data_IF_649003593869
#
_entry.id   IF_649003593869
#
_cell.length_a   1.000
_cell.length_b   1.000
_cell.length_c   1.000
_cell.angle_alpha   90.00
_cell.angle_beta   90.00
_cell.angle_gamma   90.00
#
_symmetry.space_group_name_H-M   'P 1'
#
loop_
_entity.id
_entity.type
_entity.pdbx_description
1 polymer ?
#
# COMPACT_ATOMS: atom_id res chain seq x y z
N UNK A 1 19.57 -12.27 -10.94
CA UNK A 1 20.41 -11.66 -11.31
C UNK A 1 19.42 -10.21 -10.30
N UNK A 2 19.55 -9.58 -9.67
CA UNK A 2 18.61 -8.45 -9.54
C UNK A 2 19.60 -7.16 -10.54
N UNK A 3 18.67 -6.78 -11.16
CA UNK A 3 19.21 -5.92 -12.39
C UNK A 3 19.66 -4.56 -11.10
N UNK A 4 20.57 -4.07 -11.54
CA UNK A 4 21.46 -3.25 -10.75
C UNK A 4 20.75 -1.29 -11.24
N UNK A 5 19.43 -1.64 -11.42
CA UNK A 5 18.96 -0.23 -11.91
C UNK A 5 17.69 0.27 -10.85
N UNK A 6 17.92 1.26 -10.61
CA UNK A 6 16.75 2.11 -9.39
C UNK A 6 15.63 1.71 -10.22
N UNK A 7 14.35 1.88 -9.37
CA UNK A 7 13.12 2.10 -9.63
C UNK A 7 12.86 3.44 -9.55
N UNK A 8 12.58 4.01 -10.78
CA UNK A 8 12.49 5.53 -10.71
C UNK A 8 10.90 5.62 -10.54
N UNK A 9 10.78 6.69 -9.51
CA UNK A 9 9.45 7.18 -9.36
C UNK A 9 9.15 8.09 -9.44
N UNK A 10 8.14 8.10 -10.65
CA UNK A 10 8.24 9.64 -11.78
C UNK A 10 6.23 9.82 -11.20
N UNK A 11 5.66 9.22 -10.91
CA UNK A 11 4.42 9.08 -10.73
C UNK A 11 3.62 8.62 -11.56
N UNK A 12 2.00 8.24 -11.60
CA UNK A 12 1.35 7.68 -12.11
C UNK A 12 0.85 8.35 -13.85
N UNK A 13 1.00 7.99 -15.05
CA UNK A 13 0.71 8.62 -16.14
C UNK A 13 1.92 10.08 -16.42
N UNK A 14 1.35 10.59 -17.31
CA UNK A 14 2.18 11.87 -17.92
C UNK A 14 1.12 13.38 -17.99
N UNK A 15 -0.28 12.73 -17.78
CA UNK A 15 -0.81 13.87 -17.90
C UNK A 15 -1.48 14.39 -15.97
N UNK A 16 -1.85 15.45 -15.91
CA UNK A 16 -2.90 15.45 -14.81
C UNK A 16 -4.06 15.37 -14.45
N UNK A 17 -4.45 14.05 -13.51
CA UNK A 17 -5.61 13.48 -12.90
C UNK A 17 -6.02 13.65 -11.82
N UNK A 18 -7.19 13.42 -11.10
CA UNK A 18 -7.58 13.83 -9.62
C UNK A 18 -7.55 12.48 -8.85
N UNK A 19 -6.50 12.82 -7.42
CA UNK A 19 -7.03 11.57 -6.72
C UNK A 19 -8.51 11.82 -6.58
N UNK A 20 -9.28 10.88 -6.45
CA UNK A 20 -11.05 10.72 -6.05
C UNK A 20 -10.98 10.28 -4.46
N UNK A 21 -11.89 10.83 -4.18
CA UNK A 21 -12.32 10.55 -2.58
C UNK A 21 -12.69 8.92 -3.13
N UNK A 22 -12.20 8.44 -1.84
CA UNK A 22 -13.04 6.67 -1.61
C UNK A 22 -14.13 6.18 -2.13
N UNK A 23 -15.01 7.10 -1.38
CA UNK A 23 -16.15 6.97 -1.60
C UNK A 23 -17.03 7.51 -2.92
N UNK A 24 -16.14 8.53 -3.86
CA UNK A 24 -16.38 8.90 -5.09
C UNK A 24 -15.73 7.54 -6.40
N UNK A 25 -14.65 7.08 -5.47
CA UNK A 25 -13.90 6.12 -6.90
C UNK A 25 -14.98 5.06 -6.48
N UNK A 26 -15.49 4.10 -5.83
CA UNK A 26 -16.18 3.42 -5.71
C UNK A 26 -17.06 3.63 -6.65
N UNK A 27 -17.70 4.74 -6.92
CA UNK A 27 -18.74 5.29 -8.32
C UNK A 27 -18.87 4.89 -9.30
N UNK A 28 -16.84 4.60 -9.48
CA UNK A 28 -16.54 4.78 -11.07
C UNK A 28 -16.04 3.13 -10.86
N UNK A 29 -16.80 1.97 -11.20
CA UNK A 29 -16.92 0.99 -11.32
C UNK A 29 -15.68 -0.04 -12.01
N UNK A 30 -15.37 0.39 -13.21
CA UNK A 30 -13.71 -0.17 -13.98
C UNK A 30 -12.65 0.75 -13.39
N UNK A 31 -12.56 1.75 -12.74
CA UNK A 31 -11.22 2.22 -11.99
C UNK A 31 -11.45 1.56 -10.42
N UNK A 32 -12.22 1.28 -9.86
CA UNK A 32 -12.12 0.43 -8.50
C UNK A 32 -12.12 -0.71 -8.66
N UNK A 33 -12.51 -0.96 -9.62
CA UNK A 33 -12.24 -3.06 -10.42
C UNK A 33 -10.52 -2.60 -10.72
N UNK A 34 -10.22 -1.72 -11.44
CA UNK A 34 -8.76 -2.12 -11.53
C UNK A 34 -8.02 -1.71 -10.13
N UNK A 35 -8.26 -0.60 -9.85
CA UNK A 35 -7.66 -0.35 -8.12
C UNK A 35 -7.39 -1.68 -7.86
N UNK A 36 -8.25 -2.24 -7.32
CA UNK A 36 -8.31 -3.42 -6.22
C UNK A 36 -7.46 -4.33 -6.52
N UNK A 37 -7.77 -4.77 -7.97
CA UNK A 37 -7.02 -6.11 -8.95
C UNK A 37 -5.60 -5.55 -8.89
N UNK A 38 -5.70 -4.27 -9.00
CA UNK A 38 -3.81 -4.17 -9.19
C UNK A 38 -2.92 -3.77 -7.60
N UNK A 39 -3.95 -3.46 -6.99
CA UNK A 39 -3.15 -3.76 -5.23
C UNK A 39 -3.08 -4.70 -5.37
N UNK A 40 -4.21 -6.04 -5.57
CA UNK A 40 -3.78 -7.53 -5.17
C UNK A 40 -2.86 -7.83 -5.85
N UNK A 41 -2.52 -7.32 -7.15
CA UNK A 41 -1.25 -7.94 -7.85
C UNK A 41 0.05 -7.65 -7.42
N UNK A 42 0.64 -6.30 -6.72
CA UNK A 42 1.66 -5.67 -6.36
C UNK A 42 2.15 -5.94 -4.98
N UNK A 43 0.84 -7.18 -4.25
CA UNK A 43 1.31 -7.65 -2.99
C UNK A 43 1.84 -8.94 -3.60
N UNK A 44 1.70 -9.54 -4.45
CA UNK A 44 2.02 -10.90 -4.40
C UNK A 44 3.93 -11.09 -4.52
N UNK A 45 4.14 -12.15 -4.05
CA UNK A 45 5.55 -12.47 -3.44
C UNK A 45 6.13 -12.29 -4.78
N UNK A 46 5.70 -12.86 -6.08
CA UNK A 46 6.67 -12.94 -7.50
C UNK A 46 6.05 -11.86 -7.85
N UNK A 47 5.38 -11.10 -8.19
CA UNK A 47 5.12 -9.69 -8.83
C UNK A 47 6.62 -8.98 -9.03
N UNK A 48 6.93 -8.35 -10.23
CA UNK A 48 7.72 -7.63 -10.58
C UNK A 48 7.66 -6.65 -11.56
N UNK A 49 8.85 -4.96 -10.82
CA UNK A 49 10.26 -5.46 -10.33
C UNK A 49 9.99 -5.56 -8.52
N UNK A 50 10.74 -6.33 -8.36
CA UNK A 50 10.58 -6.61 -6.85
C UNK A 50 10.38 -5.15 -5.97
N UNK A 51 11.14 -4.20 -5.82
CA UNK A 51 10.76 -2.91 -5.65
C UNK A 51 9.47 -2.63 -5.63
N UNK A 52 8.39 -2.92 -6.41
CA UNK A 52 7.33 -2.28 -6.79
C UNK A 52 6.45 -3.27 -5.89
N UNK A 53 6.92 -4.11 -4.89
CA UNK A 53 5.74 -4.94 -4.13
C UNK A 53 5.21 -4.20 -3.16
N UNK A 54 4.13 -3.98 -3.05
CA UNK A 54 4.00 -3.52 -1.33
C UNK A 54 4.39 -3.72 -0.28
N UNK A 55 5.00 -5.02 0.07
CA UNK A 55 5.30 -5.20 1.12
C UNK A 55 6.75 -4.43 1.11
N UNK A 56 7.52 -4.59 0.19
CA UNK A 56 9.00 -3.71 0.01
C UNK A 56 8.69 -2.45 -0.55
N UNK A 57 7.92 -1.52 -0.50
CA UNK A 57 7.27 -0.24 -0.22
C UNK A 57 6.97 -0.05 0.93
N UNK A 58 5.95 -0.32 1.79
CA UNK A 58 5.64 -0.47 3.18
C UNK A 58 7.01 -0.42 4.05
N UNK A 59 7.89 -1.61 4.00
CA UNK A 59 9.02 -1.47 4.66
C UNK A 59 10.10 -0.28 4.88
N UNK A 60 9.81 0.79 3.58
CA UNK A 60 10.58 1.63 3.34
C UNK A 60 10.54 2.43 4.60
N UNK A 61 8.97 2.67 5.39
CA UNK A 61 8.91 3.59 6.54
C UNK A 61 9.03 2.96 7.56
N UNK A 62 9.40 1.67 7.73
CA UNK A 62 10.27 1.12 9.33
C UNK A 62 10.92 -0.10 8.80
N UNK A 63 10.27 -0.87 9.90
CA UNK A 63 10.21 -2.38 9.79
C UNK A 63 10.30 -2.96 9.07
N UNK A 64 11.01 -4.32 8.15
CA UNK A 64 12.26 -4.96 8.76
C UNK A 64 13.31 -4.17 8.77
N UNK A 65 13.42 -2.33 8.49
CA UNK A 65 14.95 -1.85 8.64
C UNK A 65 15.99 -2.62 7.64
N UNK A 66 15.32 -2.87 6.26
CA UNK A 66 16.27 -3.00 5.69
C UNK A 66 16.37 -2.24 4.06
N UNK A 67 17.39 -2.31 3.65
CA UNK A 67 17.57 -1.32 2.04
C UNK A 67 16.39 -1.58 0.92
N UNK A 68 15.35 -0.58 0.79
CA UNK A 68 15.03 -1.08 -0.38
C UNK A 68 15.35 -1.34 -1.67
N UNK A 69 14.94 -2.04 -2.35
CA UNK A 69 15.59 -2.93 -3.57
C UNK A 69 15.23 -1.84 -4.56
N UNK A 70 14.45 -0.39 -4.92
CA UNK A 70 14.36 0.53 -5.86
C UNK A 70 15.86 1.17 -5.55
N UNK A 71 16.39 1.27 -4.42
CA UNK A 71 17.37 2.16 -4.33
C UNK A 71 19.04 1.46 -4.14
N UNK A 72 19.67 0.41 -4.93
CA UNK A 72 20.90 -0.53 -4.99
C UNK A 72 22.04 0.17 -4.16
N UNK A 73 21.94 1.73 -4.15
CA UNK A 73 22.99 2.34 -3.47
C UNK A 73 22.35 3.26 -2.63
N UNK A 74 21.40 3.00 -2.06
CA UNK A 74 20.86 3.38 -0.70
C UNK A 74 21.24 2.63 0.65
N UNK A 75 22.61 2.37 0.53
CA UNK A 75 22.56 1.56 1.83
C UNK A 75 22.68 2.32 2.94
N UNK A 76 22.30 2.12 4.44
CA UNK A 76 22.24 3.05 5.32
C UNK A 76 23.72 3.64 5.90
N UNK A 77 24.52 4.31 6.38
CA UNK A 77 25.62 4.69 6.34
C UNK A 77 26.12 4.28 7.60
N UNK A 78 27.43 3.86 7.44
CA UNK A 78 28.33 2.78 8.35
C UNK A 78 28.46 4.28 9.34
N UNK A 79 27.99 3.81 10.86
CA UNK A 79 27.44 4.94 11.82
C UNK A 79 26.46 5.39 12.68
N UNK A 80 25.48 5.11 11.48
CA UNK A 80 24.13 4.94 11.94
C UNK A 80 23.85 3.54 13.13
N UNK A 81 24.27 4.06 14.11
CA UNK A 81 24.09 2.49 14.89
C UNK A 81 22.69 1.88 15.35
N UNK A 82 21.58 1.94 14.53
CA UNK A 82 20.62 1.55 14.20
C UNK A 82 19.69 2.37 12.85
N UNK A 83 19.71 1.71 11.70
CA UNK A 83 18.73 1.95 10.98
C UNK A 83 17.05 1.48 11.13
N UNK A 84 16.46 2.66 11.59
CA UNK A 84 15.07 2.47 11.83
C UNK A 84 13.92 2.41 10.95
N UNK A 85 14.10 2.45 9.45
CA UNK A 85 14.04 2.72 8.49
C UNK A 85 13.77 4.23 7.67
N UNK A 86 13.42 4.58 6.65
CA UNK A 86 13.63 6.10 5.89
C UNK A 86 12.57 6.84 6.29
N UNK A 87 11.73 6.45 7.20
CA UNK A 87 10.49 7.73 7.18
C UNK A 87 11.15 8.63 8.20
N UNK A 88 10.44 10.16 7.81
CA UNK A 88 10.75 11.27 8.57
C UNK A 88 9.62 11.29 10.15
N UNK A 89 9.86 11.25 10.99
CA UNK A 89 8.82 11.49 11.79
C UNK A 89 9.36 12.68 12.26
N UNK A 90 8.35 13.64 13.08
CA UNK A 90 8.95 14.95 14.29
C UNK A 90 9.93 15.53 13.39
N UNK A 91 9.59 16.30 11.50
CA UNK A 91 10.56 16.70 11.00
C UNK A 91 9.50 17.65 10.14
N UNK A 92 10.24 18.87 10.28
CA UNK A 92 9.52 19.62 8.86
C UNK A 92 9.14 18.37 7.83
N UNK A 93 10.30 17.98 7.45
CA UNK A 93 10.30 17.11 5.95
C UNK A 93 9.02 16.31 6.01
N UNK A 94 8.39 16.13 7.27
CA UNK A 94 7.22 14.81 7.48
C UNK A 94 6.72 14.95 6.05
N UNK A 95 5.64 16.31 5.58
CA UNK A 95 5.25 16.26 4.94
C UNK A 95 5.66 15.97 3.04
N UNK A 96 6.71 16.47 3.02
CA UNK A 96 7.53 16.14 1.66
C UNK A 96 7.96 14.93 1.25
N UNK A 97 8.60 14.10 2.26
CA UNK A 97 9.05 12.64 2.94
C UNK A 97 7.72 11.38 2.03
N UNK A 98 6.32 11.92 3.09
CA UNK A 98 5.05 11.13 2.55
C UNK A 98 4.67 11.26 1.37
N UNK A 99 4.53 12.50 0.98
CA UNK A 99 4.11 12.68 -0.81
C UNK A 99 5.03 11.67 -2.19
N UNK A 100 6.27 11.45 -2.00
CA UNK A 100 6.99 10.36 -2.77
C UNK A 100 6.55 8.83 -2.09
N UNK A 101 6.49 8.90 -0.85
CA UNK A 101 6.18 7.50 -0.31
C UNK A 101 4.54 6.98 -1.13
N UNK A 102 3.87 8.58 -1.03
CA UNK A 102 2.69 7.71 -1.42
C UNK A 102 2.44 7.70 -2.86
N UNK A 103 3.45 8.20 -3.94
CA UNK A 103 3.60 8.71 -5.13
C UNK A 103 3.88 7.08 -5.75
N UNK A 104 4.82 6.93 -4.95
CA UNK A 104 5.38 4.93 -5.40
C UNK A 104 4.20 4.22 -5.51
N UNK A 105 3.42 4.21 -4.19
CA UNK A 105 2.56 3.08 -4.37
C UNK A 105 1.70 4.10 -4.97
N UNK A 106 1.07 4.79 -5.91
CA UNK A 106 0.18 4.92 -7.05
C UNK A 106 0.52 4.37 -8.04
N UNK A 107 2.11 4.90 -7.97
CA UNK A 107 2.85 4.19 -9.35
C UNK A 107 2.85 3.23 -9.93
N UNK A 108 3.07 2.04 -8.48
CA UNK A 108 2.70 1.10 -9.15
C UNK A 108 1.54 -0.08 -9.07
N UNK A 109 0.53 0.36 -8.41
CA UNK A 109 -0.67 0.08 -8.69
C UNK A 109 -1.10 0.76 -9.93
N UNK A 110 -0.90 1.82 -10.79
CA UNK A 110 -1.34 2.32 -11.61
C UNK A 110 -0.67 1.18 -12.95
N UNK A 111 1.01 0.72 -12.67
CA UNK A 111 1.27 -0.11 -13.79
C UNK A 111 0.81 -1.21 -13.81
N UNK A 112 0.56 -1.68 -12.64
CA UNK A 112 -0.73 -2.90 -13.04
C UNK A 112 -1.43 -2.93 -13.17
N UNK A 113 -2.50 -1.49 -13.20
CA UNK A 113 -3.49 -1.42 -13.48
C UNK A 113 -3.72 -1.33 -14.93
N UNK A 114 -2.50 -0.83 -15.59
CA UNK A 114 -2.49 -0.78 -16.83
C UNK A 114 -2.54 -2.36 -17.98
N UNK A 115 -1.66 -3.12 -17.30
CA UNK A 115 -1.52 -4.72 -17.81
C UNK A 115 -2.70 -4.73 -17.52
N UNK A 116 -3.94 -5.00 -16.53
CA UNK A 116 -4.33 -5.45 -16.58
C UNK A 116 -6.20 -4.60 -17.61
N UNK A 117 -5.78 -3.30 -17.51
CA UNK A 117 -6.32 -2.98 -18.56
C UNK A 117 -6.51 -3.27 -20.30
N UNK A 118 -5.33 -3.50 -20.47
CA UNK A 118 -4.73 -3.88 -21.56
C UNK A 118 -5.25 -5.38 -21.92
N UNK A 119 -5.36 -6.12 -20.68
CA UNK A 119 -5.89 -7.77 -21.11
C UNK A 119 -6.90 -7.44 -21.02
N UNK A 120 -8.02 -6.83 -20.72
CA UNK A 120 -9.48 -6.94 -20.94
C UNK A 120 -9.53 -6.13 -21.75
N UNK A 121 -9.12 -5.05 -22.64
CA UNK A 121 -9.20 -4.35 -23.42
C UNK A 121 -9.06 -5.48 -25.01
N UNK A 122 -8.25 -6.37 -24.85
CA UNK A 122 -7.36 -7.57 -25.99
C UNK A 122 -8.49 -8.37 -25.95
N UNK A 123 -9.13 -9.18 -24.89
CA UNK A 123 -10.14 -10.38 -24.32
C UNK A 123 -11.53 -9.57 -24.39
N UNK A 124 -11.48 -8.08 -24.63
CA UNK A 124 -13.15 -8.04 -24.35
C UNK A 124 -13.18 -6.28 -25.74
N UNK A 125 -12.99 -6.45 -26.75
CA UNK A 125 -12.21 -5.19 -27.97
C UNK A 125 -13.63 -4.00 -27.59
N UNK A 126 -14.61 -4.77 -27.32
CA UNK A 126 -15.91 -3.91 -27.40
C UNK A 126 -16.00 -3.14 -26.51
N UNK A 127 -15.63 -2.96 -25.57
CA UNK A 127 -15.52 -2.48 -23.82
C UNK A 127 -13.82 -1.76 -24.10
N UNK A 128 -13.07 -1.76 -24.76
CA UNK A 128 -11.06 -1.48 -24.88
C UNK A 128 -11.36 -0.56 -24.25
N UNK A 129 -11.85 0.96 -25.13
CA UNK A 129 -11.76 2.19 -24.66
C UNK A 129 -12.17 2.58 -23.27
N UNK A 130 -13.19 1.73 -22.64
CA UNK A 130 -13.27 1.84 -21.51
C UNK A 130 -12.76 1.45 -20.27
N UNK A 131 -12.20 0.29 -20.34
CA UNK A 131 -11.06 0.12 -19.71
C UNK A 131 -9.97 0.51 -19.79
N UNK A 132 -8.67 0.68 -20.70
CA UNK A 132 -8.37 1.90 -20.87
C UNK A 132 -7.77 3.32 -20.10
N UNK A 133 -9.04 3.53 -20.37
CA UNK A 133 -9.92 4.85 -19.49
C UNK A 133 -9.16 5.27 -18.54
N UNK A 134 -10.42 4.35 -17.64
CA UNK A 134 -10.35 3.77 -16.67
C UNK A 134 -8.64 3.55 -15.67
N UNK A 135 -7.81 2.65 -16.67
CA UNK A 135 -6.31 2.62 -16.19
C UNK A 135 -5.89 4.20 -16.44
N UNK A 136 -6.01 5.14 -17.35
CA UNK A 136 -5.15 6.18 -17.46
C UNK A 136 -5.50 7.21 -15.99
N UNK A 137 -7.06 7.35 -16.00
CA UNK A 137 -7.31 8.49 -14.94
C UNK A 137 -7.46 7.79 -13.85
N UNK A 138 -6.79 6.74 -13.04
CA UNK A 138 -6.45 5.83 -12.53
C UNK A 138 -5.91 6.69 -11.48
N UNK A 139 -6.16 6.93 -9.70
CA UNK A 139 -4.83 7.73 -8.95
C UNK A 139 -5.06 7.07 -7.76
N UNK A 140 -4.11 7.15 -6.85
CA UNK A 140 -4.47 6.21 -5.37
C UNK A 140 -5.55 7.44 -4.91
N UNK A 141 -6.77 7.16 -4.47
CA UNK A 141 -7.92 7.28 -3.41
C UNK A 141 -7.48 8.56 -2.20
N UNK A 142 -8.17 9.31 -2.22
CA UNK A 142 -7.87 9.87 -0.66
C UNK A 142 -8.95 9.03 0.01
N UNK A 143 -8.83 9.36 1.61
CA UNK A 143 -10.31 9.45 1.95
C UNK A 143 -10.15 10.56 3.10
N UNK A 144 -11.51 11.11 2.62
CA UNK A 144 -11.63 12.51 3.75
C UNK A 144 -12.26 12.15 4.86
N UNK A 145 -11.53 12.25 6.04
CA UNK A 145 -11.97 11.81 7.39
C UNK A 145 -12.44 12.86 8.05
N UNK A 146 -12.49 14.23 7.78
CA UNK A 146 -13.92 15.45 8.13
C UNK A 146 -14.78 15.59 7.51
N UNK A 147 -15.12 14.62 6.06
CA UNK A 147 -16.38 14.77 5.46
C UNK A 147 -17.17 13.27 6.42
N UNK A 148 -18.05 13.75 7.07
CA UNK A 148 -19.70 12.65 7.48
C UNK A 148 -19.69 11.80 7.07
N UNK A 149 -20.47 12.07 5.22
CA UNK A 149 -20.90 11.73 4.55
C UNK A 149 -22.19 11.13 4.61
N UNK A 150 -22.51 10.03 4.29
CA UNK A 150 -24.18 9.74 4.51
C UNK A 150 -24.24 8.35 6.16
N UNK A 151 -22.95 8.37 6.16
CA UNK A 151 -22.90 7.73 7.59
C UNK A 151 -21.82 8.37 8.33
N UNK A 152 -22.06 8.92 9.64
CA UNK A 152 -21.53 9.37 10.58
C UNK A 152 -20.27 8.25 11.28
N UNK A 153 -19.78 6.96 10.64
CA UNK A 153 -19.54 6.05 10.78
C UNK A 153 -18.07 5.95 9.90
N UNK A 154 -17.45 4.86 10.46
CA UNK A 154 -16.05 4.32 9.67
C UNK A 154 -16.27 3.97 8.56
N UNK A 155 -16.30 4.07 7.05
CA UNK A 155 -16.15 3.81 6.04
C UNK A 155 -16.92 2.17 5.84
N UNK A 156 -17.52 1.47 5.40
CA UNK A 156 -18.04 -0.16 5.06
C UNK A 156 -16.97 -0.75 4.17
N UNK A 157 -15.95 0.09 3.40
CA UNK A 157 -15.21 -0.01 2.16
C UNK A 157 -13.48 -0.59 3.30
N UNK A 158 -13.84 -0.34 4.30
CA UNK A 158 -12.84 -0.43 5.38
C UNK A 158 -12.65 -1.42 6.21
N UNK A 159 -13.95 -2.05 6.59
CA UNK A 159 -14.79 -3.07 7.19
C UNK A 159 -14.91 -4.27 6.77
N UNK A 160 -15.09 -4.43 5.39
CA UNK A 160 -15.25 -5.32 4.90
C UNK A 160 -14.12 -6.38 3.81
N UNK A 161 -14.30 -7.97 4.50
CA UNK A 161 -12.91 -9.05 4.38
C UNK A 161 -12.70 -8.42 2.51
N UNK A 162 -14.19 -8.49 1.90
CA UNK A 162 -14.15 -8.88 0.24
C UNK A 162 -14.65 -7.78 -0.48
N UNK A 163 -14.91 -7.22 -1.57
CA UNK A 163 -15.17 -6.60 -2.29
C UNK A 163 -15.88 -6.56 -3.52
N UNK A 164 -16.95 -6.48 -4.07
CA UNK A 164 -18.02 -6.75 -5.46
C UNK A 164 -17.03 -5.91 -6.59
N UNK A 165 -16.59 -6.98 -7.21
CA UNK A 165 -15.89 -5.71 -9.40
C UNK A 165 -16.95 -5.96 -10.05
N UNK A 166 -17.20 -5.42 -10.68
CA UNK A 166 -17.39 -5.31 -11.93
C UNK A 166 -16.54 -5.18 -12.95
N UNK A 167 -16.33 -6.77 -13.45
CA UNK A 167 -15.57 -7.06 -14.30
C UNK A 167 -16.22 -7.18 -16.08
N UNK A 168 -15.74 -7.34 -17.31
CA UNK A 168 -16.20 -6.99 -18.42
C UNK A 168 -17.12 -8.19 -18.55
N UNK A 169 -18.34 -7.62 -19.55
CA UNK A 169 -19.61 -8.51 -20.15
C UNK A 169 -20.28 -8.17 -18.81
N UNK A 170 -19.94 -6.94 -18.28
CA UNK A 170 -21.28 -6.33 -16.76
C UNK A 170 -21.06 -7.61 -15.63
N UNK A 171 -20.26 -8.62 -15.80
CA UNK A 171 -20.11 -9.76 -14.96
C UNK A 171 -19.86 -9.05 -13.40
N UNK A 172 -20.13 -9.87 -12.16
CA UNK A 172 -19.71 -9.51 -11.05
C UNK A 172 -19.16 -10.41 -10.33
N UNK A 173 -17.46 -10.44 -9.76
CA UNK A 173 -16.85 -11.11 -9.39
C UNK A 173 -16.85 -10.83 -7.51
N UNK A 174 -16.40 -11.73 -6.85
CA UNK A 174 -15.79 -11.24 -5.36
C UNK A 174 -14.50 -11.35 -5.22
N UNK A 175 -13.49 -10.65 -4.49
CA UNK A 175 -11.90 -10.18 -4.60
C UNK A 175 -11.98 -10.49 -3.12
N UNK A 176 -11.04 -10.20 -2.71
CA UNK A 176 -10.24 -9.18 -1.19
C UNK A 176 -10.42 -8.49 -1.32
N UNK A 177 -10.01 -7.57 -0.41
CA UNK A 177 -10.34 -6.40 -0.27
C UNK A 177 -9.04 -5.90 0.04
N UNK A 178 -8.29 -5.48 -0.37
CA UNK A 178 -6.86 -4.61 -0.23
C UNK A 178 -6.87 -3.67 1.15
N UNK A 179 -8.05 -2.96 0.92
CA UNK A 179 -8.20 -1.68 2.23
C UNK A 179 -8.49 -2.36 3.51
N UNK A 180 -8.94 -3.35 3.69
CA UNK A 180 -9.42 -4.44 4.48
C UNK A 180 -8.20 -4.44 5.79
N UNK A 181 -7.21 -4.98 5.22
CA UNK A 181 -6.41 -5.55 5.68
C UNK A 181 -4.73 -6.16 5.02
N UNK A 182 -4.04 -6.22 5.43
CA UNK A 182 -2.85 -6.47 4.55
C UNK A 182 -1.95 -7.93 5.54
N UNK A 183 -1.78 -9.11 4.94
CA UNK A 183 -1.08 -10.59 5.31
C UNK A 183 -0.01 -10.26 5.22
N UNK A 184 1.27 -10.01 6.71
CA UNK A 184 2.33 -10.08 6.70
C UNK A 184 3.14 -11.22 6.12
N UNK A 185 2.64 -12.60 5.86
CA UNK A 185 3.11 -13.37 5.39
C UNK A 185 4.08 -14.57 6.23
N UNK A 186 4.70 -15.31 6.08
CA UNK A 186 5.27 -16.77 6.69
C UNK A 186 6.28 -16.83 6.33
N UNK A 187 7.28 -16.96 6.99
CA UNK A 187 7.78 -16.79 8.39
C UNK A 187 6.72 -14.89 8.39
N UNK A 188 7.04 -14.39 9.49
CA UNK A 188 6.77 -13.17 9.80
C UNK A 188 8.22 -12.44 9.31
N UNK A 189 8.61 -10.57 8.72
CA UNK A 189 9.16 -9.85 8.79
C UNK A 189 9.85 -10.10 10.04
N UNK A 190 11.40 -9.75 9.41
CA UNK A 190 12.19 -9.41 10.79
C UNK A 190 11.92 -8.61 11.33
N UNK A 191 12.14 -8.66 12.87
CA UNK A 191 11.38 -7.38 13.68
C UNK A 191 10.38 -7.18 14.03
N UNK A 192 9.29 -7.88 13.61
CA UNK A 192 8.05 -8.38 14.03
C UNK A 192 8.09 -9.45 15.63
N UNK A 193 8.75 -9.06 16.67
CA UNK A 193 8.94 -9.56 17.67
C UNK A 193 8.25 -9.21 18.66
N UNK A 194 7.90 -10.06 19.94
CA UNK A 194 7.28 -9.18 21.05
C UNK A 194 7.88 -8.20 21.77
N UNK A 195 7.64 -7.08 21.81
CA UNK A 195 8.32 -6.12 22.81
C UNK A 195 7.77 -5.63 24.17
N UNK A 196 8.72 -5.53 25.30
CA UNK A 196 8.87 -5.41 26.36
C UNK A 196 9.41 -3.52 26.34
N UNK A 197 8.18 -2.42 26.41
CA UNK A 197 9.01 -1.56 26.90
C UNK A 197 9.46 -0.68 27.67
N UNK A 198 10.44 -0.59 28.04
CA UNK A 198 11.25 0.45 29.01
C UNK A 198 10.93 2.10 29.22
N UNK A 199 10.43 2.13 28.19
CA UNK A 199 10.67 4.10 27.91
C UNK A 199 9.34 4.40 27.67
N UNK A 200 8.18 3.55 28.81
CA UNK A 200 7.00 4.01 28.96
C UNK A 200 6.59 4.43 30.43
N UNK A 201 7.51 4.48 31.29
CA UNK A 201 7.52 4.24 32.65
C UNK A 201 8.55 5.71 33.37
N UNK A 202 7.91 6.61 33.87
CA UNK A 202 8.57 7.89 34.55
C UNK A 202 8.88 6.75 36.18
N UNK A 203 9.22 5.92 37.09
CA UNK A 203 9.54 5.95 37.93
C UNK A 203 9.51 4.62 38.46
N UNK A 204 10.46 3.98 37.52
CA UNK A 204 11.32 2.44 38.31
C UNK A 204 10.70 1.11 38.31
N UNK A 205 9.53 0.62 37.69
CA UNK A 205 8.91 -0.71 38.40
C UNK A 205 9.58 -1.71 37.88
N UNK A 206 9.03 -3.35 38.42
CA UNK A 206 9.43 -4.22 38.18
C UNK A 206 9.24 -5.12 36.87
N UNK A 207 10.36 -5.58 36.31
CA UNK A 207 10.38 -6.59 35.33
C UNK A 207 8.85 -7.33 34.43
N UNK A 208 8.49 -7.87 35.95
CA UNK A 208 7.32 -8.65 35.89
C UNK A 208 5.82 -8.02 35.24
N UNK A 209 5.84 -6.51 35.51
CA UNK A 209 5.12 -5.94 35.76
C UNK A 209 4.82 -5.11 34.28
N UNK A 210 6.16 -5.02 33.52
CA UNK A 210 6.07 -4.53 32.28
C UNK A 210 5.01 -4.96 30.91
N UNK A 211 4.52 -3.68 30.51
CA UNK A 211 3.31 -3.76 29.35
C UNK A 211 3.97 -4.52 28.23
N UNK A 212 3.76 -5.74 27.70
CA UNK A 212 3.79 -6.17 26.60
C UNK A 212 3.11 -6.10 24.99
N UNK A 213 3.91 -5.59 24.19
CA UNK A 213 3.42 -5.48 22.86
C UNK A 213 3.85 -6.91 22.07
N UNK A 214 2.72 -7.59 21.93
CA UNK A 214 2.71 -8.93 21.35
C UNK A 214 2.86 -9.03 19.73
N UNK A 215 3.79 -8.01 19.02
CA UNK A 215 3.76 -7.61 17.34
C UNK A 215 4.40 -9.30 17.14
N UNK A 216 4.90 -10.48 17.83
CA UNK A 216 5.44 -11.25 17.25
C UNK A 216 3.87 -12.39 16.59
N UNK A 217 2.94 -12.05 17.51
CA UNK A 217 1.28 -13.15 17.10
C UNK A 217 0.61 -12.38 15.94
N UNK A 218 1.36 -11.10 15.12
CA UNK A 218 0.36 -10.49 14.25
C UNK A 218 0.35 -11.14 13.20
N UNK A 219 -0.14 -11.43 12.35
CA UNK A 219 -0.12 -11.97 11.48
C UNK A 219 -0.37 -11.15 10.00
N UNK A 220 -1.32 -10.06 10.63
CA UNK A 220 -1.60 -9.17 9.42
C UNK A 220 -1.78 -7.87 10.39
N UNK A 221 -2.69 -6.76 9.56
CA UNK A 221 -2.86 -5.80 10.26
C UNK A 221 -4.31 -5.84 10.40
N UNK A 222 -4.18 -5.56 12.17
CA UNK A 222 -5.24 -5.41 12.51
C UNK A 222 -6.29 -3.75 12.56
N UNK A 223 -7.47 -3.72 12.20
CA UNK A 223 -8.44 -2.80 12.54
C UNK A 223 -9.29 -2.92 13.59
N UNK A 224 -9.88 -2.35 14.92
CA UNK A 224 -10.62 -2.58 16.15
C UNK A 224 -11.95 -2.33 15.41
#
# INVERSE_FOLDING_TARGET
MSSNSPYLVTGAGTDVQPRLEIRKLILQPKQFTLFVLSWNEIRKADYKPAAARYGEQAGIHGVPYKPWLGDPKGQPQQGDDIFAGYCNHMSILFPTWHRPSLMLLEQSIWEAAKIQAQKYAKEHPQEASEWLEAAHKLRFPYWDWTDPGKEFKFPQIFQEPKVKLQVPKGATEEHPNPLYTYELGTPLPNGFEDRRRPEFQPGGTQPSQQPIAYFGHWKRTYRW
#
